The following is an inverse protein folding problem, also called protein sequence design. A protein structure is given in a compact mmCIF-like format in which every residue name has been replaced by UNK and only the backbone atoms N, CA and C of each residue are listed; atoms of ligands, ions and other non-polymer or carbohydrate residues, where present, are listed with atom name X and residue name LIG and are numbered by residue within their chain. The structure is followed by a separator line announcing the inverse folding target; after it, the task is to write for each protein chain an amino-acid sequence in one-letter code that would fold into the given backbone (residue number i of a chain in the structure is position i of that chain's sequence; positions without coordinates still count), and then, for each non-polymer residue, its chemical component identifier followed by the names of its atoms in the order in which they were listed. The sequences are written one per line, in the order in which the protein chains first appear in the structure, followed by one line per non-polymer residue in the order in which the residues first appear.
data_IF_366099199139
#
_entry.id   IF_366099199139
#
_cell.length_a   1.000
_cell.length_b   1.000
_cell.length_c   1.000
_cell.angle_alpha   90.00
_cell.angle_beta   90.00
_cell.angle_gamma   90.00
#
_symmetry.space_group_name_H-M   'P 1'
#
loop_
_entity.id
_entity.type
_entity.pdbx_description
1 polymer ?
#
# COMPACT_ATOMS: atom_id res chain seq x y z
N UNK A 1 11.87 -87.51 20.92
CA UNK A 1 13.22 -87.98 21.67
C UNK A 1 14.34 -87.06 21.27
N UNK A 2 14.55 -86.14 22.37
CA UNK A 2 15.76 -85.73 23.19
C UNK A 2 15.50 -83.79 22.58
N UNK A 3 15.10 -83.68 24.38
CA UNK A 3 15.67 -83.10 25.43
C UNK A 3 16.79 -81.92 25.04
N UNK A 4 15.98 -80.54 25.55
CA UNK A 4 16.45 -80.18 26.77
C UNK A 4 18.52 -79.16 26.83
N UNK A 5 18.29 -78.24 26.64
CA UNK A 5 19.30 -77.56 27.85
C UNK A 5 18.60 -75.97 27.80
N UNK A 6 18.39 -75.98 29.35
CA UNK A 6 18.54 -73.83 29.61
C UNK A 6 19.72 -73.53 29.80
N UNK A 7 20.42 -72.59 29.21
CA UNK A 7 21.11 -71.70 30.30
C UNK A 7 20.32 -70.03 30.41
N UNK A 8 20.05 -70.01 31.77
CA UNK A 8 19.85 -68.58 31.96
C UNK A 8 20.69 -68.19 32.56
N UNK A 9 21.41 -66.50 31.60
CA UNK A 9 22.15 -65.71 32.17
C UNK A 9 21.45 -64.79 32.94
N UNK A 10 21.59 -64.22 33.43
CA UNK A 10 20.98 -62.83 33.96
C UNK A 10 22.43 -62.01 34.23
N UNK A 11 22.18 -61.20 32.83
CA UNK A 11 22.96 -59.71 32.48
C UNK A 11 22.35 -58.86 32.94
N UNK A 12 22.49 -57.91 34.00
CA UNK A 12 22.33 -56.45 34.88
C UNK A 12 22.84 -55.53 33.81
N UNK A 13 22.15 -55.42 32.68
CA UNK A 13 22.91 -54.58 31.83
C UNK A 13 23.03 -52.39 33.02
N UNK A 14 23.66 -52.14 33.79
CA UNK A 14 23.45 -51.07 34.10
C UNK A 14 23.66 -49.59 33.08
N UNK A 15 22.27 -49.32 32.60
CA UNK A 15 22.01 -48.18 31.71
C UNK A 15 22.63 -46.92 32.59
N UNK A 16 24.04 -46.87 31.86
CA UNK A 16 24.37 -45.74 32.33
C UNK A 16 23.69 -44.63 31.51
N UNK A 17 22.89 -43.81 32.49
CA UNK A 17 22.27 -42.44 31.74
C UNK A 17 23.13 -41.55 31.87
N UNK A 18 23.95 -40.85 30.91
CA UNK A 18 25.25 -39.77 30.75
C UNK A 18 24.42 -38.41 31.33
N UNK A 19 25.20 -38.07 32.71
CA UNK A 19 24.45 -36.97 33.40
C UNK A 19 25.01 -35.78 32.22
N UNK A 20 24.13 -35.23 31.57
CA UNK A 20 24.44 -34.06 30.80
C UNK A 20 25.09 -32.72 32.03
N UNK A 21 26.36 -32.44 32.25
CA UNK A 21 27.07 -31.02 32.74
C UNK A 21 26.02 -30.06 32.94
N UNK A 22 25.54 -29.53 33.73
CA UNK A 22 24.21 -28.30 33.92
C UNK A 22 25.09 -26.93 33.04
N UNK A 23 26.60 -27.17 32.59
CA UNK A 23 26.97 -26.24 31.73
C UNK A 23 26.80 -26.48 30.30
N UNK A 24 26.45 -27.92 30.11
CA UNK A 24 26.45 -27.87 28.36
C UNK A 24 24.79 -27.87 28.33
N UNK A 25 23.75 -27.93 28.92
CA UNK A 25 22.10 -27.06 29.23
C UNK A 25 21.70 -25.90 28.84
N UNK A 26 22.86 -25.23 29.78
CA UNK A 26 23.05 -23.59 29.71
C UNK A 26 23.60 -23.16 28.10
N UNK A 27 24.87 -23.82 27.75
CA UNK A 27 25.44 -23.29 26.49
C UNK A 27 24.17 -23.48 25.38
N UNK A 28 23.71 -24.99 25.61
CA UNK A 28 22.30 -24.73 24.35
C UNK A 28 21.35 -23.84 24.95
N UNK A 29 20.92 -23.73 25.39
CA UNK A 29 19.90 -22.23 26.06
C UNK A 29 20.33 -21.18 25.84
N UNK A 30 21.64 -20.74 25.83
CA UNK A 30 21.83 -19.34 25.40
C UNK A 30 22.15 -19.55 23.87
N UNK A 31 22.20 -20.69 23.08
CA UNK A 31 22.31 -20.91 21.46
C UNK A 31 20.85 -20.77 20.86
N UNK A 32 19.79 -21.18 21.43
CA UNK A 32 18.55 -21.19 21.33
C UNK A 32 17.91 -19.73 21.75
N UNK A 33 18.57 -19.04 22.37
CA UNK A 33 17.77 -17.68 23.08
C UNK A 33 18.33 -16.42 21.73
N UNK A 34 19.00 -16.36 21.42
CA UNK A 34 19.19 -15.22 19.50
C UNK A 34 18.75 -15.84 18.34
N UNK A 35 17.72 -16.41 18.39
CA UNK A 35 16.83 -16.07 17.04
C UNK A 35 16.49 -14.89 17.08
N UNK A 36 17.13 -13.88 16.14
CA UNK A 36 16.66 -12.98 15.83
C UNK A 36 15.63 -12.53 15.27
N UNK A 37 14.31 -11.91 16.44
CA UNK A 37 13.15 -11.58 15.74
C UNK A 37 13.25 -10.74 14.20
N UNK A 38 13.28 -11.04 13.45
CA UNK A 38 13.77 -10.54 12.13
C UNK A 38 12.39 -9.68 12.50
N UNK A 39 12.52 -8.63 12.51
CA UNK A 39 11.30 -7.75 11.75
C UNK A 39 11.52 -7.48 10.59
N UNK A 40 9.65 -7.62 10.01
CA UNK A 40 9.33 -7.87 8.86
C UNK A 40 8.99 -7.14 7.99
N UNK A 41 9.64 -6.44 7.19
CA UNK A 41 9.20 -5.46 6.33
C UNK A 41 7.84 -5.44 5.90
N UNK A 42 6.99 -4.15 6.12
CA UNK A 42 5.55 -3.69 5.79
C UNK A 42 5.65 -2.38 5.41
N UNK A 43 4.63 -2.85 4.44
CA UNK A 43 3.70 -1.39 3.69
C UNK A 43 2.92 -0.79 5.06
N UNK A 44 2.25 0.19 5.54
CA UNK A 44 1.89 1.30 6.30
C UNK A 44 0.86 1.75 6.02
N UNK A 45 -0.07 2.39 6.53
CA UNK A 45 -1.24 3.13 6.00
C UNK A 45 -1.47 4.10 7.41
N UNK A 46 -0.65 5.19 7.49
CA UNK A 46 -0.62 5.85 9.15
C UNK A 46 0.02 4.57 9.88
N UNK A 47 -0.60 4.23 10.73
CA UNK A 47 -0.68 3.03 11.84
C UNK A 47 -0.71 1.84 11.82
N UNK A 48 -1.90 1.68 10.67
CA UNK A 48 -2.53 0.21 9.86
C UNK A 48 -1.40 -0.28 9.10
N UNK A 49 -1.25 -1.82 9.89
CA UNK A 49 -0.61 -2.76 8.97
C UNK A 49 -0.84 -3.09 7.63
N UNK A 50 -0.52 -2.76 6.49
CA UNK A 50 -1.40 -3.22 5.44
C UNK A 50 -1.37 -5.19 5.10
N UNK A 51 -1.91 -5.42 4.68
CA UNK A 51 -2.06 -6.78 4.38
C UNK A 51 -0.98 -7.03 2.77
N UNK A 52 -0.38 -8.18 2.76
CA UNK A 52 0.72 -8.41 1.71
C UNK A 52 -0.71 -8.77 0.60
N UNK A 53 -1.55 -9.78 1.11
CA UNK A 53 -2.82 -10.50 0.31
C UNK A 53 -3.64 -8.96 -0.35
N UNK A 54 -4.00 -7.77 0.38
CA UNK A 54 -4.77 -7.17 -0.05
C UNK A 54 -4.14 -6.23 -1.33
N UNK A 55 -5.03 -5.21 -2.06
CA UNK A 55 -4.85 -4.40 -3.11
C UNK A 55 -4.90 -2.99 -2.39
N UNK A 56 -3.29 -2.62 -2.16
CA UNK A 56 -3.44 -1.20 -1.43
C UNK A 56 -4.24 0.13 -2.91
N UNK A 57 -5.56 0.84 -2.33
CA UNK A 57 -6.15 1.56 -3.31
C UNK A 57 -5.87 2.63 -3.01
N UNK A 58 -4.99 3.47 -4.25
CA UNK A 58 -5.04 5.17 -3.88
C UNK A 58 -6.00 6.00 -4.98
N UNK A 59 -6.71 6.70 -4.39
CA UNK A 59 -7.55 7.49 -5.39
C UNK A 59 -7.23 8.54 -5.74
N UNK A 60 -7.48 8.90 -6.85
CA UNK A 60 -6.18 10.09 -7.86
C UNK A 60 -7.29 11.17 -8.23
N UNK A 61 -7.28 12.12 -7.89
CA UNK A 61 -8.74 13.09 -7.89
C UNK A 61 -7.75 14.61 -8.73
N UNK A 62 -8.35 14.46 -9.94
CA UNK A 62 -8.18 15.81 -10.99
C UNK A 62 -8.15 17.11 -10.40
N UNK A 63 -7.42 17.87 -10.07
CA UNK A 63 -7.27 19.53 -10.28
C UNK A 63 -7.15 20.33 -11.34
N UNK A 64 -8.53 21.10 -11.41
CA UNK A 64 -7.83 22.49 -12.75
C UNK A 64 -7.96 23.75 -12.27
N UNK A 65 -6.82 24.60 -12.83
CA UNK A 65 -6.73 25.47 -12.32
C UNK A 65 -6.67 26.53 -13.72
N UNK A 66 -7.39 27.26 -13.72
CA UNK A 66 -7.59 28.15 -14.47
C UNK A 66 -6.47 29.59 -13.85
N UNK A 67 -5.45 29.62 -15.08
CA UNK A 67 -4.88 31.45 -15.12
C UNK A 67 -5.19 32.08 -16.09
N UNK A 68 -4.92 33.35 -15.51
CA UNK A 68 -4.95 34.56 -16.76
C UNK A 68 -4.13 34.41 -17.78
N UNK A 69 -4.07 34.98 -18.67
CA UNK A 69 -2.82 34.56 -19.69
C UNK A 69 -2.32 36.16 -19.51
N UNK A 70 -0.57 36.43 -19.12
CA UNK A 70 -0.29 37.25 -19.50
C UNK A 70 0.43 37.94 -20.70
N UNK A 71 -0.20 37.27 -21.84
CA UNK A 71 0.38 37.54 -22.92
C UNK A 71 -0.40 38.48 -23.63
N UNK A 72 -0.53 39.64 -24.12
CA UNK A 72 -1.35 40.09 -25.14
C UNK A 72 -1.89 40.24 -26.86
N UNK A 73 -0.74 39.40 -26.82
CA UNK A 73 -1.35 38.53 -27.95
C UNK A 73 -2.14 37.31 -28.26
N UNK A 74 -2.41 36.60 -26.87
CA UNK A 74 -2.90 35.12 -26.71
C UNK A 74 -3.87 35.75 -25.35
N UNK A 75 -5.09 36.05 -25.38
CA UNK A 75 -5.40 37.21 -23.77
C UNK A 75 -6.30 35.87 -23.42
N UNK A 76 -6.36 34.40 -24.16
CA UNK A 76 -7.46 33.42 -23.38
C UNK A 76 -6.61 32.93 -22.36
N UNK A 77 -7.21 32.70 -20.91
CA UNK A 77 -7.02 31.95 -19.85
C UNK A 77 -6.64 30.44 -20.42
N UNK A 78 -5.54 29.86 -19.82
CA UNK A 78 -4.97 28.88 -19.71
C UNK A 78 -5.71 27.95 -18.74
N UNK A 79 -6.05 26.76 -18.82
CA UNK A 79 -6.16 25.35 -17.35
C UNK A 79 -4.97 25.15 -17.55
N UNK A 80 -4.30 24.88 -15.95
CA UNK A 80 -3.35 23.74 -15.48
C UNK A 80 -4.37 22.41 -14.90
N UNK A 81 -3.77 21.14 -15.17
CA UNK A 81 -4.58 19.85 -14.97
C UNK A 81 -3.24 19.19 -14.38
N UNK A 82 -3.36 19.15 -13.25
CA UNK A 82 -2.80 18.61 -11.79
C UNK A 82 -3.49 17.07 -10.99
N UNK A 83 -2.77 16.37 -11.34
CA UNK A 83 -3.22 15.27 -10.31
C UNK A 83 -3.07 15.18 -8.54
N UNK A 84 -3.43 15.11 -8.48
CA UNK A 84 -3.67 15.13 -6.12
C UNK A 84 -3.84 13.26 -6.26
N UNK A 85 -2.95 12.84 -4.88
CA UNK A 85 -2.89 11.85 -4.20
C UNK A 85 -3.17 12.19 -3.17
N UNK A 86 -4.58 12.53 -2.43
CA UNK A 86 -5.06 13.05 -1.16
C UNK A 86 -3.91 11.97 0.26
N UNK A 87 -4.41 10.57 -0.10
CA UNK A 87 -3.74 9.65 0.69
C UNK A 87 -2.48 9.11 0.84
N UNK A 88 -1.80 9.81 -0.10
CA UNK A 88 -0.37 9.66 -0.68
C UNK A 88 0.70 9.30 1.07
N UNK A 89 0.53 10.29 1.00
CA UNK A 89 1.74 11.08 1.91
C UNK A 89 1.02 9.89 3.30
N UNK A 90 0.11 9.21 3.78
CA UNK A 90 -0.06 8.16 4.63
C UNK A 90 0.63 7.02 4.28
N UNK A 91 1.47 6.78 3.44
CA UNK A 91 1.79 5.35 3.32
C UNK A 91 3.21 5.57 3.25
N UNK A 92 3.80 4.36 3.81
CA UNK A 92 5.40 4.32 4.42
C UNK A 92 5.55 3.06 4.34
N UNK A 93 6.76 2.49 4.28
CA UNK A 93 7.47 1.30 4.33
C UNK A 93 8.11 1.05 5.30
N UNK A 94 8.11 0.64 6.23
CA UNK A 94 8.61 0.28 8.09
C UNK A 94 8.57 -1.57 8.21
N UNK A 95 8.54 -1.29 9.27
CA UNK A 95 8.54 -2.93 10.34
C UNK A 95 7.20 -3.39 10.80
N UNK A 96 6.91 -4.57 11.31
CA UNK A 96 5.96 -5.03 11.71
C UNK A 96 6.24 -4.90 13.29
N UNK A 97 7.15 -5.07 13.69
CA UNK A 97 8.09 -4.41 15.23
C UNK A 97 8.62 -3.36 15.51
N UNK A 98 9.02 -2.95 16.53
CA UNK A 98 10.48 -2.41 16.62
C UNK A 98 11.70 -1.86 16.29
N UNK A 99 12.50 -1.55 15.88
CA UNK A 99 13.95 -1.85 15.40
C UNK A 99 14.97 -2.19 16.71
N UNK A 100 15.35 -2.84 17.13
CA UNK A 100 16.74 -3.21 17.98
C UNK A 100 17.79 -2.67 17.09
N UNK A 101 17.94 -3.02 15.61
CA UNK A 101 19.40 -2.53 14.93
C UNK A 101 18.57 -2.03 13.75
N UNK A 102 19.52 -1.47 12.99
CA UNK A 102 19.27 -0.63 11.69
C UNK A 102 19.06 -1.79 10.58
N UNK A 103 17.90 -1.36 9.71
CA UNK A 103 17.69 -3.13 8.53
C UNK A 103 18.16 -2.40 7.66
N UNK A 104 18.86 -3.07 6.64
CA UNK A 104 19.05 -2.60 5.09
C UNK A 104 18.21 -3.65 4.61
N UNK A 105 17.69 -2.93 3.46
CA UNK A 105 16.76 -3.62 2.61
C UNK A 105 16.90 -3.18 1.03
N UNK A 106 15.97 -3.78 -0.08
CA UNK A 106 15.76 -3.39 -1.30
C UNK A 106 14.33 -3.16 -1.13
N UNK A 107 14.05 -2.24 -2.19
CA UNK A 107 12.94 -2.27 -2.79
C UNK A 107 12.10 -2.41 -3.98
N UNK A 108 12.15 -3.37 -4.56
CA UNK A 108 11.93 -3.43 -6.33
C UNK A 108 10.31 -2.75 -6.43
N UNK A 109 10.41 -1.81 -7.56
CA UNK A 109 9.00 -1.21 -8.22
C UNK A 109 8.98 -1.64 -9.50
N UNK A 110 7.71 -2.80 -9.71
CA UNK A 110 7.38 -2.81 -11.47
C UNK A 110 5.75 -2.33 -11.70
N UNK A 111 6.16 -1.78 -12.85
CA UNK A 111 5.06 -1.10 -13.56
C UNK A 111 4.16 -2.76 -14.22
N UNK A 112 2.98 -3.10 -13.62
CA UNK A 112 2.05 -3.53 -13.91
C UNK A 112 1.00 -3.02 -15.04
N UNK A 113 1.04 -2.23 -15.53
CA UNK A 113 -0.18 -1.72 -16.25
C UNK A 113 0.24 -0.75 -17.30
N UNK A 114 -0.69 -0.21 -18.17
CA UNK A 114 0.18 0.74 -18.99
C UNK A 114 -0.19 1.91 -18.95
N UNK A 115 -0.51 2.36 -18.29
CA UNK A 115 -0.29 4.27 -17.27
C UNK A 115 1.53 4.06 -16.82
N UNK A 116 2.11 5.09 -16.80
CA UNK A 116 3.10 5.26 -16.25
C UNK A 116 2.81 5.49 -14.86
N UNK A 117 4.53 4.95 -14.44
CA UNK A 117 4.14 5.29 -13.01
C UNK A 117 5.72 6.16 -12.42
N UNK A 118 5.23 7.22 -11.52
CA UNK A 118 6.82 7.86 -11.26
C UNK A 118 7.13 7.39 -9.37
N UNK A 119 8.09 6.85 -9.67
CA UNK A 119 8.58 6.73 -8.16
C UNK A 119 10.02 7.78 -7.60
N UNK A 120 9.75 8.78 -6.52
CA UNK A 120 10.67 9.53 -6.14
C UNK A 120 11.01 8.82 -4.03
N UNK A 121 10.45 7.93 -4.21
CA UNK A 121 10.33 7.38 -2.35
C UNK A 121 11.57 6.50 -2.24
N UNK A 122 12.23 6.21 -1.16
CA UNK A 122 13.51 5.68 -0.47
C UNK A 122 15.10 6.81 -0.48
N UNK A 123 15.27 7.30 -1.80
CA UNK A 123 15.78 8.28 -2.44
C UNK A 123 15.19 9.44 -2.87
N UNK A 124 15.69 10.43 -2.73
CA UNK A 124 15.59 11.69 -3.30
C UNK A 124 15.62 12.39 -4.98
N UNK A 125 15.69 10.97 -6.16
CA UNK A 125 15.33 11.05 -7.55
C UNK A 125 14.57 10.65 -7.66
N UNK A 126 13.64 10.98 -8.68
CA UNK A 126 12.11 10.66 -9.13
C UNK A 126 12.55 10.24 -10.73
N UNK A 127 12.40 9.01 -11.07
CA UNK A 127 12.64 8.07 -11.73
C UNK A 127 10.59 7.98 -12.39
N UNK A 128 11.02 7.76 -13.67
CA UNK A 128 9.58 7.01 -14.30
C UNK A 128 9.92 5.59 -14.77
N UNK A 129 8.84 4.68 -14.71
CA UNK A 129 8.37 3.45 -15.26
C UNK A 129 7.33 3.47 -15.81
N UNK A 130 7.56 4.18 -17.01
CA UNK A 130 7.00 4.60 -18.19
C UNK A 130 6.17 3.55 -19.27
N UNK A 131 6.78 2.15 -19.11
CA UNK A 131 5.62 0.69 -19.83
C UNK A 131 5.28 -0.09 -19.18
N UNK A 132 4.44 -1.05 -19.09
CA UNK A 132 4.33 -2.40 -18.38
C UNK A 132 6.00 -3.28 -18.68
N UNK A 133 6.16 -3.57 -17.39
CA UNK A 133 7.51 -4.44 -17.08
C UNK A 133 8.45 -3.77 -16.74
N UNK A 134 8.53 -2.32 -17.04
CA UNK A 134 9.51 -1.79 -16.33
C UNK A 134 9.79 -1.34 -14.81
N UNK A 135 11.16 -1.49 -14.55
CA UNK A 135 11.22 -2.01 -13.11
C UNK A 135 12.19 -1.30 -12.70
N UNK A 136 12.16 -0.79 -11.15
CA UNK A 136 13.74 -0.28 -10.65
C UNK A 136 13.79 -0.95 -9.40
N UNK A 137 15.23 -0.70 -8.53
CA UNK A 137 15.35 -1.35 -7.32
C UNK A 137 15.85 -0.44 -7.03
N UNK A 138 15.48 0.39 -5.47
CA UNK A 138 16.66 0.86 -4.66
C UNK A 138 16.88 0.60 -3.49
N UNK A 139 18.16 0.94 -2.93
CA UNK A 139 18.35 0.05 -1.41
C UNK A 139 18.22 1.43 -0.79
N UNK A 140 17.64 0.91 0.86
CA UNK A 140 17.19 1.58 1.94
C UNK A 140 17.70 1.11 3.05
N UNK A 141 17.84 1.76 4.43
CA UNK A 141 17.65 1.49 5.62
C UNK A 141 16.90 2.27 7.14
N UNK A 142 16.13 1.10 7.53
CA UNK A 142 14.87 1.73 8.42
C UNK A 142 16.22 1.71 9.76
N UNK A 143 16.31 2.73 10.35
CA UNK A 143 16.61 3.12 11.89
C UNK A 143 15.84 3.23 13.24
N UNK A 144 16.07 2.68 14.30
CA UNK A 144 15.26 3.79 15.04
C UNK A 144 15.00 5.18 15.04
N UNK A 145 15.78 5.94 14.62
CA UNK A 145 15.36 7.36 14.34
C UNK A 145 14.46 7.50 13.15
N UNK A 146 14.66 6.81 12.63
CA UNK A 146 14.02 6.50 10.94
C UNK A 146 13.14 5.31 10.71
N UNK A 147 12.35 4.91 11.55
CA UNK A 147 11.62 3.56 11.82
C UNK A 147 10.38 3.42 10.25
N UNK A 148 10.69 4.48 9.70
CA UNK A 148 9.74 4.46 8.54
C UNK A 148 10.11 5.58 7.33
N UNK A 149 9.61 5.15 6.39
CA UNK A 149 10.34 5.73 5.33
C UNK A 149 8.87 6.53 3.88
N UNK A 150 8.71 7.29 3.21
CA UNK A 150 7.63 7.44 2.77
C UNK A 150 7.98 6.56 1.46
N UNK A 151 6.65 5.90 0.80
CA UNK A 151 6.22 5.70 -0.11
C UNK A 151 6.50 6.12 -1.73
N UNK A 152 6.35 7.37 -1.48
CA UNK A 152 6.32 8.58 -3.11
C UNK A 152 6.12 7.79 -3.98
N UNK A 153 5.30 6.96 -4.27
CA UNK A 153 5.22 6.54 -5.69
C UNK A 153 3.53 6.98 -6.51
N UNK A 154 3.36 7.46 -7.55
CA UNK A 154 2.49 7.57 -7.91
C UNK A 154 2.27 7.21 -9.60
N UNK A 155 0.94 6.75 -9.59
CA UNK A 155 0.47 6.81 -11.14
C UNK A 155 0.38 7.96 -11.95
N UNK A 156 0.77 7.82 -12.86
CA UNK A 156 0.96 9.18 -14.14
C UNK A 156 -0.49 9.42 -14.94
N UNK A 157 -1.37 10.23 -14.78
CA UNK A 157 -2.25 10.34 -15.93
C UNK A 157 -2.27 11.08 -16.53
N UNK A 158 -2.95 11.35 -17.58
CA UNK A 158 -3.30 12.44 -18.62
C UNK A 158 -5.03 12.49 -18.75
N UNK A 159 -5.02 14.18 -18.48
CA UNK A 159 -6.51 14.65 -18.70
C UNK A 159 -7.29 13.94 -19.63
N UNK A 160 -8.24 13.26 -18.42
CA UNK A 160 -9.68 12.28 -19.32
C UNK A 160 -9.29 10.74 -19.94
N UNK A 161 -7.90 10.83 -19.46
CA UNK A 161 -7.51 9.56 -19.72
C UNK A 161 -7.82 8.18 -18.28
N UNK A 162 -9.19 8.34 -18.31
CA UNK A 162 -9.59 7.29 -17.03
C UNK A 162 -8.66 5.70 -17.02
N UNK A 163 -8.31 5.35 -15.75
CA UNK A 163 -8.15 4.10 -15.93
C UNK A 163 -7.31 3.70 -14.35
N UNK A 164 -6.35 2.88 -14.73
CA UNK A 164 -5.53 2.42 -13.19
C UNK A 164 -4.06 2.11 -13.92
N UNK A 165 -3.02 3.09 -12.78
CA UNK A 165 -1.56 2.70 -12.70
C UNK A 165 -1.54 1.56 -12.01
N UNK A 166 -0.61 0.83 -11.87
CA UNK A 166 -0.86 -0.14 -11.01
C UNK A 166 0.83 -0.85 -10.79
N UNK A 167 1.00 -0.54 -9.72
CA UNK A 167 2.80 -0.96 -9.25
C UNK A 167 2.48 -2.39 -8.63
N UNK A 168 3.60 -3.25 -8.61
CA UNK A 168 3.95 -4.13 -7.59
C UNK A 168 5.19 -3.82 -7.01
N UNK A 169 5.23 -3.62 -5.67
CA UNK A 169 6.29 -3.27 -4.78
C UNK A 169 6.80 -4.68 -4.04
N UNK A 170 8.09 -5.10 -4.15
CA UNK A 170 8.56 -6.20 -3.55
C UNK A 170 9.50 -5.72 -2.47
N UNK A 171 9.73 -5.68 -1.26
CA UNK A 171 10.58 -5.19 0.00
C UNK A 171 10.75 -6.78 0.25
N UNK A 172 12.57 -6.42 -0.06
CA UNK A 172 13.31 -7.58 0.36
C UNK A 172 14.44 -7.48 1.57
N UNK A 173 14.43 -7.19 2.49
CA UNK A 173 15.46 -7.56 3.72
C UNK A 173 16.66 -8.01 3.30
N UNK A 174 17.99 -7.33 3.18
CA UNK A 174 18.89 -7.72 3.13
C UNK A 174 19.70 -8.81 3.62
N UNK A 175 19.56 -9.29 4.70
CA UNK A 175 20.25 -10.14 5.50
C UNK A 175 19.47 -11.59 5.17
N UNK A 176 17.72 -11.68 4.91
CA UNK A 176 16.98 -12.18 4.68
C UNK A 176 16.18 -12.29 3.41
N UNK A 177 16.48 -12.49 2.12
CA UNK A 177 16.03 -12.44 0.79
C UNK A 177 15.24 -13.09 0.62
N UNK A 178 14.80 -14.64 1.66
CA UNK A 178 13.38 -15.69 1.51
C UNK A 178 11.80 -14.59 2.04
N UNK A 179 12.76 -13.61 3.21
CA UNK A 179 11.73 -13.40 3.80
C UNK A 179 11.22 -11.63 3.06
N UNK A 180 11.02 -11.86 1.80
CA UNK A 180 10.52 -10.73 0.87
C UNK A 180 8.84 -10.79 0.79
N UNK A 181 8.63 -9.11 0.92
CA UNK A 181 6.85 -9.14 0.84
C UNK A 181 6.66 -8.33 -0.57
N UNK A 182 5.64 -9.15 -0.76
CA UNK A 182 5.22 -8.36 -2.27
C UNK A 182 3.90 -8.02 -1.72
N UNK A 183 3.38 -5.93 -2.07
CA UNK A 183 2.24 -5.52 -2.41
C UNK A 183 1.91 -5.32 -3.76
N UNK A 184 0.46 -5.05 -3.89
CA UNK A 184 0.04 -4.26 -4.97
C UNK A 184 -0.79 -3.10 -4.91
N UNK A 185 -0.40 -2.10 -5.58
CA UNK A 185 -0.60 -0.67 -5.14
C UNK A 185 -1.10 0.13 -6.17
N UNK A 186 -2.35 0.65 -6.23
CA UNK A 186 -3.09 0.81 -7.22
C UNK A 186 -3.69 1.98 -7.44
N UNK A 187 -3.54 2.71 -8.35
CA UNK A 187 -3.98 4.33 -8.04
C UNK A 187 -4.98 4.42 -9.73
N UNK A 188 -6.28 4.76 -8.91
CA UNK A 188 -7.36 4.73 -9.72
C UNK A 188 -7.90 6.26 -10.12
N UNK A 189 -7.73 6.34 -11.47
CA UNK A 189 -8.25 7.94 -12.34
C UNK A 189 -9.59 7.87 -12.65
N UNK A 190 -11.12 8.28 -12.33
CA UNK A 190 -12.26 7.79 -12.34
C UNK A 190 -13.04 9.04 -13.40
N UNK A 191 -13.63 8.56 -13.86
CA UNK A 191 -14.46 9.98 -14.50
C UNK A 191 -14.97 10.61 -13.27
N UNK A 192 -15.07 11.98 -13.05
CA UNK A 192 -16.08 12.66 -12.18
C UNK A 192 -17.56 11.85 -12.48
N UNK A 193 -17.88 11.38 -11.18
CA UNK A 193 -19.23 11.06 -11.24
C UNK A 193 -20.49 12.33 -12.01
N UNK A 194 -21.49 11.73 -12.80
CA UNK A 194 -22.14 12.49 -13.17
C UNK A 194 -22.76 13.11 -12.44
N UNK A 195 -22.71 13.19 -11.16
CA UNK A 195 -22.93 14.50 -9.98
C UNK A 195 -22.85 15.70 -10.23
N UNK A 196 -23.38 16.30 -10.52
CA UNK A 196 -23.33 17.84 -11.08
C UNK A 196 -23.62 18.32 -10.10
N UNK A 197 -23.14 18.92 -8.99
CA UNK A 197 -23.46 20.62 -8.29
C UNK A 197 -24.18 21.26 -8.92
N UNK A 198 -24.93 21.58 -9.56
CA UNK A 198 -25.69 22.60 -9.32
C UNK A 198 -25.45 24.08 -8.88
N UNK A 199 -24.57 24.47 -8.96
CA UNK A 199 -24.73 25.80 -8.17
C UNK A 199 -25.32 26.96 -8.55
N UNK A 200 -25.96 26.80 -9.57
CA UNK A 200 -27.12 27.92 -10.03
C UNK A 200 -28.30 27.71 -8.63
N UNK A 201 -29.12 28.78 -8.73
CA UNK A 201 -30.32 28.78 -8.52
C UNK A 201 -30.79 28.64 -9.40
N UNK A 202 -31.28 27.18 -10.00
CA UNK A 202 -32.55 26.16 -10.43
C UNK A 202 -34.06 28.16 -10.50
N UNK A 203 -34.54 27.94 -11.81
CA UNK A 203 -36.08 29.09 -11.05
C UNK A 203 -36.57 28.31 -10.43
N UNK A 204 -37.66 28.71 -9.50
CA UNK A 204 -38.02 28.09 -8.36
C UNK A 204 -39.49 27.24 -8.75
N UNK A 205 -39.29 27.29 -10.32
CA UNK A 205 -40.90 26.46 -10.80
C UNK A 205 -40.23 25.10 -11.67
N UNK A 206 -39.50 24.59 -11.22
CA UNK A 206 -39.29 23.36 -11.57
C UNK A 206 -39.07 22.36 -10.71
N UNK A 207 -39.83 21.33 -10.73
CA UNK A 207 -40.34 20.56 -9.85
C UNK A 207 -39.14 19.41 -9.03
N UNK A 208 -38.99 19.61 -8.23
CA UNK A 208 -37.90 18.61 -7.56
C UNK A 208 -38.69 16.91 -7.17
N UNK A 209 -37.57 16.19 -7.42
CA UNK A 209 -38.43 14.56 -7.12
C UNK A 209 -36.95 13.92 -6.69
N UNK A 210 -37.91 12.85 -5.44
CA UNK A 210 -36.82 11.83 -5.18
C UNK A 210 -35.97 10.99 -6.20
N UNK A 211 -35.28 9.98 -5.96
CA UNK A 211 -34.93 9.00 -6.83
C UNK A 211 -36.00 8.09 -6.71
N UNK A 212 -36.66 8.03 -6.12
CA UNK A 212 -38.54 6.86 -5.76
C UNK A 212 -39.04 7.74 -7.05
N UNK A 213 -39.19 9.22 -7.86
CA UNK A 213 -40.00 9.91 -8.97
C UNK A 213 -41.07 10.73 -7.49
N UNK A 214 -41.02 10.29 -6.72
CA UNK A 214 -42.06 11.02 -5.58
C UNK A 214 -41.64 12.79 -5.93
N UNK A 215 -42.42 13.78 -5.81
CA UNK A 215 -42.39 15.11 -5.82
C UNK A 215 -41.74 15.69 -4.52
N UNK A 216 -40.38 16.64 -4.18
CA UNK A 216 -40.17 16.87 -2.98
C UNK A 216 -40.43 18.75 -3.00
N UNK A 217 -40.45 18.79 -2.02
CA UNK A 217 -40.85 20.35 -1.85
C UNK A 217 -40.25 21.32 -1.25
N UNK A 218 -39.40 20.10 -0.13
CA UNK A 218 -38.39 20.94 1.03
C UNK A 218 -36.97 19.40 0.95
N UNK A 219 -36.10 19.91 0.05
CA UNK A 219 -34.90 18.94 -0.13
C UNK A 219 -34.43 19.11 1.27
N UNK A 220 -33.96 17.84 1.61
CA UNK A 220 -32.84 17.51 2.91
C UNK A 220 -31.04 17.82 2.51
N UNK A 221 -30.25 18.41 2.86
CA UNK A 221 -29.06 18.66 2.83
C UNK A 221 -28.72 17.40 2.33
N UNK A 222 -27.64 17.23 1.27
CA UNK A 222 -26.59 15.87 1.33
C UNK A 222 -27.71 14.71 0.92
N UNK A 223 -28.57 15.02 0.20
CA UNK A 223 -29.75 14.13 -0.44
C UNK A 223 -29.78 14.32 -2.23
N UNK A 224 -29.66 12.98 -2.62
CA UNK A 224 -29.75 12.93 -3.98
C UNK A 224 -31.13 13.36 -4.32
N UNK A 225 -31.24 14.30 -5.47
CA UNK A 225 -32.66 14.33 -6.27
C UNK A 225 -32.25 14.81 -7.60
N UNK A 226 -33.99 14.69 -8.20
CA UNK A 226 -33.71 14.62 -10.13
C UNK A 226 -35.06 16.63 -9.93
N UNK A 227 -34.02 17.09 -10.91
CA UNK A 227 -34.54 18.31 -11.52
C UNK A 227 -34.22 18.25 -12.82
N UNK A 228 -35.47 18.59 -13.58
CA UNK A 228 -35.13 18.58 -15.10
C UNK A 228 -34.27 17.47 -15.99
N UNK A 229 -34.51 16.37 -15.15
CA UNK A 229 -33.71 15.15 -15.93
C UNK A 229 -32.17 14.83 -15.37
N UNK A 230 -32.04 15.95 -14.42
CA UNK A 230 -30.51 16.07 -13.77
C UNK A 230 -30.30 15.45 -12.50
N UNK A 231 -29.12 14.45 -11.85
CA UNK A 231 -29.35 14.35 -10.30
C UNK A 231 -28.00 15.16 -9.80
N UNK A 232 -28.40 15.61 -8.86
CA UNK A 232 -28.08 17.32 -7.86
C UNK A 232 -28.09 16.49 -6.31
N UNK A 233 -26.93 16.73 -5.63
CA UNK A 233 -26.79 16.74 -4.00
C UNK A 233 -27.50 18.30 -3.60
N UNK A 234 -28.83 18.47 -2.78
CA UNK A 234 -29.06 19.20 -1.99
C UNK A 234 -27.64 19.79 -1.19
N UNK A 235 -27.85 21.40 -0.97
CA UNK A 235 -27.17 22.06 0.26
C UNK A 235 -27.76 22.35 1.57
#
# INVERSE_FOLDING_TARGET
MILLHFFRTHGRSAVHTPRMSAGFALLFALLLGTLPLNARLVLRHGDQLLSPADTVRITVVEQRTEYPSDDPANPDPFTVVDFKYPDLASYTVGTDESLNAPLDFSALVENVSDFSLQWCGLTHECNFLSARGDRETRNARLTAEKPRLPLELEGHFEANRYGHAVARLTLTPTAAAEASTTYVVRFTYSAPSALRRIATPLAPTTPLYDLAGRRVVRPLPGHIYLRAGHKFVAE
#
